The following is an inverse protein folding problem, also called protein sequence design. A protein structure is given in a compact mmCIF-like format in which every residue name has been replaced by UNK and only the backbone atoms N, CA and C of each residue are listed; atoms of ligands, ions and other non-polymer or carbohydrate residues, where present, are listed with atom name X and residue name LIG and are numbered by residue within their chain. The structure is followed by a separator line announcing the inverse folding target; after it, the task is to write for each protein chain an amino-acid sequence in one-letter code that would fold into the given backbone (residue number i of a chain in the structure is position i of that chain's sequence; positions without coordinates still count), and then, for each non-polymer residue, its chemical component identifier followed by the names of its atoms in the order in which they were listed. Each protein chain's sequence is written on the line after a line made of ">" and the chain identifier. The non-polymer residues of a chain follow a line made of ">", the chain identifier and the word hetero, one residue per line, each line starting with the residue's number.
data_IF_173533205343
#
_entry.id   IF_173533205343
#
_cell.length_a   1.000
_cell.length_b   1.000
_cell.length_c   1.000
_cell.angle_alpha   90.00
_cell.angle_beta   90.00
_cell.angle_gamma   90.00
#
_symmetry.space_group_name_H-M   'P 1'
#
loop_
_entity.id
_entity.type
_entity.pdbx_description
1 polymer ?
#
# COMPACT_ATOMS: atom_id res chain seq x y z
N UNK A 1 -16.52 -2.26 -3.09
CA UNK A 1 -14.63 -2.02 -3.00
C UNK A 1 -13.71 -1.80 -4.41
N UNK A 2 -12.17 -0.99 -3.91
CA UNK A 2 -11.59 -1.33 -5.48
C UNK A 2 -11.05 -2.91 -5.56
N UNK A 3 -10.71 -2.98 -6.70
CA UNK A 3 -9.94 -4.60 -7.07
C UNK A 3 -8.64 -4.08 -6.68
N UNK A 4 -7.46 -5.67 -5.75
CA UNK A 4 -6.48 -5.77 -6.12
C UNK A 4 -5.44 -5.06 -7.00
N UNK A 5 -5.97 -5.05 -7.88
CA UNK A 5 -5.33 -3.98 -9.38
C UNK A 5 -5.07 -2.88 -9.14
N UNK A 6 -6.49 -2.01 -8.59
CA UNK A 6 -6.71 -0.88 -8.38
C UNK A 6 -5.73 -0.23 -7.01
N UNK A 7 -5.94 -1.22 -5.98
CA UNK A 7 -5.36 -0.74 -4.85
C UNK A 7 -3.70 -0.72 -5.21
N UNK A 8 -3.33 -2.12 -5.91
CA UNK A 8 -1.45 -1.36 -6.28
C UNK A 8 -0.89 -0.53 -7.50
N UNK A 9 -2.39 0.27 -8.36
CA UNK A 9 -2.11 1.43 -8.74
C UNK A 9 -2.10 2.44 -7.66
N UNK A 10 -2.72 2.68 -6.57
CA UNK A 10 -3.00 3.64 -5.71
C UNK A 10 -1.58 3.71 -4.86
N UNK A 11 -1.19 2.36 -4.00
CA UNK A 11 0.18 2.14 -3.76
C UNK A 11 1.19 2.67 -4.18
N UNK A 12 1.21 2.49 -5.40
CA UNK A 12 2.46 3.32 -6.91
C UNK A 12 2.29 4.73 -6.46
N UNK A 13 1.00 5.04 -6.90
CA UNK A 13 0.92 6.33 -6.83
C UNK A 13 1.89 7.09 -5.49
N UNK A 14 1.57 6.95 -4.76
CA UNK A 14 1.91 7.20 -3.15
C UNK A 14 3.34 6.46 -2.98
N UNK A 15 3.25 6.51 -4.04
CA UNK A 15 5.00 5.62 -3.49
C UNK A 15 5.03 4.89 -2.57
N UNK A 16 4.56 3.79 -2.26
CA UNK A 16 4.19 2.87 -1.19
C UNK A 16 5.03 1.42 -1.70
N UNK A 17 5.54 0.71 -0.92
CA UNK A 17 6.42 -0.71 -1.02
C UNK A 17 4.91 -1.73 -0.45
N UNK A 18 5.21 -2.84 -1.29
CA UNK A 18 4.43 -3.86 -0.54
C UNK A 18 4.59 -4.10 0.92
N UNK A 19 5.65 -4.00 1.01
CA UNK A 19 6.57 -4.49 2.35
C UNK A 19 5.72 -3.59 3.60
N UNK A 20 5.58 -1.90 3.51
CA UNK A 20 4.85 -1.16 3.95
C UNK A 20 3.62 -1.69 4.54
N UNK A 21 2.87 -1.80 3.37
CA UNK A 21 1.67 -2.14 3.58
C UNK A 21 0.96 -3.54 4.56
N UNK A 22 2.22 -4.47 3.83
CA UNK A 22 2.25 -6.08 4.68
C UNK A 22 2.43 -5.72 6.40
N UNK A 23 3.40 -4.87 6.55
CA UNK A 23 3.60 -4.35 8.03
C UNK A 23 2.70 -3.92 8.69
N UNK A 24 2.19 -3.10 7.98
CA UNK A 24 0.91 -2.31 8.57
C UNK A 24 -0.65 -3.30 9.03
N UNK A 25 -0.77 -3.99 8.07
CA UNK A 25 -1.61 -5.17 7.89
C UNK A 25 -1.33 -6.23 8.74
N UNK A 26 -0.61 -5.92 9.41
CA UNK A 26 0.17 -7.27 10.17
C UNK A 26 0.58 -8.90 9.38
N UNK A 27 0.65 -8.20 8.01
CA UNK A 27 0.30 -9.78 7.31
C UNK A 27 1.90 -9.94 6.50
N UNK A 28 2.44 -10.96 5.52
CA UNK A 28 3.16 -11.39 4.90
C UNK A 28 3.43 -10.63 3.87
N UNK A 29 4.90 -10.30 3.12
CA UNK A 29 4.30 -9.10 1.74
C UNK A 29 4.16 -10.43 0.27
N UNK A 30 4.18 -11.77 0.05
CA UNK A 30 3.32 -12.58 -0.30
C UNK A 30 2.26 -12.32 -0.31
N UNK A 31 1.29 -12.10 0.32
CA UNK A 31 -0.03 -11.89 0.73
C UNK A 31 -0.49 -10.77 0.41
N UNK A 32 0.04 -9.74 0.46
CA UNK A 32 0.09 -8.54 -0.50
C UNK A 32 -0.02 -8.96 -2.02
N UNK A 33 0.94 -9.12 -2.58
CA UNK A 33 1.19 -9.33 -3.52
C UNK A 33 -0.15 -10.79 -4.41
N UNK A 34 0.22 -11.54 -3.71
CA UNK A 34 -1.78 -12.13 -4.19
C UNK A 34 -2.79 -11.67 -4.06
N UNK A 35 -3.06 -10.31 -3.29
CA UNK A 35 -4.42 -9.91 -3.42
C UNK A 35 -3.74 -8.60 -4.48
N UNK A 36 -3.07 -8.21 -4.55
CA UNK A 36 -2.52 -6.68 -5.82
C UNK A 36 -2.65 -7.54 -7.20
N UNK A 37 -2.77 -8.86 -7.32
CA UNK A 37 -2.66 -9.59 -8.49
C UNK A 37 -3.74 -10.28 -8.35
N UNK A 38 -4.88 -10.05 -8.04
CA UNK A 38 -6.08 -11.27 -7.68
C UNK A 38 -6.70 -12.16 -7.81
N UNK A 39 -5.00 -13.14 -7.62
CA UNK A 39 -4.84 -14.15 -7.10
C UNK A 39 -6.33 -14.46 -5.83
N UNK A 40 -6.25 -13.73 -5.01
CA UNK A 40 -7.31 -13.93 -4.02
C UNK A 40 -7.73 -12.70 -4.05
N UNK A 41 -9.04 -12.79 -3.57
CA UNK A 41 -9.87 -11.50 -2.96
C UNK A 41 -9.28 -11.16 -1.73
N UNK A 42 -9.64 -9.87 -1.46
CA UNK A 42 -9.47 -8.85 -0.33
C UNK A 42 -10.70 -8.75 0.85
N UNK A 43 -10.09 -9.67 1.85
CA UNK A 43 -11.03 -9.62 3.27
C UNK A 43 -11.38 -8.24 3.47
N UNK A 44 -12.50 -7.49 3.42
CA UNK A 44 -12.92 -6.51 4.51
C UNK A 44 -11.93 -5.72 5.41
N UNK A 45 -12.18 -6.40 6.27
CA UNK A 45 -11.17 -5.32 7.80
C UNK A 45 -9.57 -5.76 6.98
N UNK A 46 -8.63 -6.09 6.26
CA UNK A 46 -7.51 -5.71 5.50
C UNK A 46 -7.70 -4.67 4.51
N UNK A 47 -9.14 -4.41 3.71
CA UNK A 47 -9.12 -3.56 2.67
C UNK A 47 -9.36 -2.52 3.80
N UNK A 48 -10.55 -2.61 4.04
CA UNK A 48 -10.38 -1.30 4.95
C UNK A 48 -9.32 -0.20 6.05
N UNK A 49 -8.42 -1.28 6.86
CA UNK A 49 -7.44 -0.76 7.42
C UNK A 49 -6.14 -0.45 5.82
N UNK A 50 -6.43 -1.28 4.85
CA UNK A 50 -5.09 -0.81 3.87
C UNK A 50 -5.48 0.75 3.40
N UNK A 51 -7.24 1.01 3.07
CA UNK A 51 -7.26 2.67 2.76
C UNK A 51 -7.18 3.66 3.67
N UNK A 52 -7.12 3.33 4.87
CA UNK A 52 -6.97 3.80 6.11
C UNK A 52 -5.33 4.26 5.94
N UNK A 53 -4.53 3.40 6.14
CA UNK A 53 -3.39 3.22 6.15
C UNK A 53 -2.63 4.44 4.77
N UNK A 54 -3.18 4.01 3.69
CA UNK A 54 -2.75 5.00 2.61
C UNK A 54 -3.27 6.29 2.54
N UNK A 55 -4.46 6.75 3.65
CA UNK A 55 -4.80 8.24 3.35
C UNK A 55 -4.00 8.33 4.61
N UNK A 56 -3.38 7.62 5.40
CA UNK A 56 -2.50 8.75 6.60
C UNK A 56 -1.87 9.20 6.64
N UNK A 57 -1.49 10.25 7.43
CA UNK A 57 -0.59 11.28 7.38
C UNK A 57 0.63 10.72 7.61
N UNK A 58 1.13 9.70 8.46
CA UNK A 58 2.43 8.79 7.86
C UNK A 58 2.84 8.20 6.73
N UNK A 59 1.61 8.05 5.94
CA UNK A 59 1.81 7.51 4.40
C UNK A 59 2.41 8.80 3.57
N UNK A 60 1.99 9.60 4.16
CA UNK A 60 1.94 10.86 3.56
C UNK A 60 3.41 11.08 3.36
N UNK A 61 3.92 11.26 4.88
CA UNK A 61 5.42 11.57 5.35
C UNK A 61 6.25 10.93 4.36
N UNK A 62 6.03 9.21 4.38
CA UNK A 62 7.07 8.26 4.14
C UNK A 62 7.07 8.78 2.45
N UNK A 63 5.84 9.02 1.79
CA UNK A 63 6.31 9.61 0.08
C UNK A 63 6.99 11.40 0.20
N UNK A 64 6.72 12.06 0.59
CA UNK A 64 7.29 13.17 0.97
C UNK A 64 8.87 13.19 0.81
N UNK A 65 9.44 12.60 2.03
CA UNK A 65 10.72 12.12 2.61
C UNK A 65 11.22 11.11 1.24
N UNK A 66 10.66 9.99 0.52
CA UNK A 66 10.95 9.68 -0.67
C UNK A 66 11.25 10.75 -2.00
N UNK A 67 10.49 11.71 -1.50
CA UNK A 67 10.44 12.47 -3.08
C UNK A 67 11.61 13.50 -2.50
N UNK A 68 11.95 14.25 -1.83
CA UNK A 68 13.08 14.45 -1.38
C UNK A 68 14.23 14.42 -1.72
N UNK A 69 14.39 12.96 -1.30
CA UNK A 69 15.87 12.07 -1.50
C UNK A 69 15.72 12.23 -3.08
N UNK A 70 14.79 11.79 -3.99
CA UNK A 70 14.83 11.64 -5.24
C UNK A 70 15.18 12.97 -5.74
N UNK A 71 15.32 14.09 -5.17
CA UNK A 71 15.28 15.81 -5.60
C UNK A 71 16.82 15.57 -5.21
N UNK A 72 17.25 15.41 -4.35
CA UNK A 72 18.70 15.57 -3.93
C UNK A 72 19.13 14.66 -4.03
N UNK A 73 19.48 14.02 -5.53
CA UNK A 73 20.30 12.52 -6.02
C UNK A 73 20.25 13.55 -7.39
#
# INVERSE_FOLDING_TARGET
>A
MLRGSQLKRMRILKNMTQQEIADHLGVKVNYISMLENEHRDIPKDKYDKWLKYLNSDEAKKIRDKRLEKKANK
#
